data_IF_904505804481
#
_entry.id   IF_904505804481
#
_cell.length_a   1.000
_cell.length_b   1.000
_cell.length_c   1.000
_cell.angle_alpha   90.00
_cell.angle_beta   90.00
_cell.angle_gamma   90.00
#
_symmetry.space_group_name_H-M   'P 1'
#
loop_
_entity.id
_entity.type
_entity.pdbx_description
1 polymer ?
#
# COMPACT_ATOMS: atom_id res chain seq x y z
N UNK A 1 -18.61 -3.14 23.39
CA UNK A 1 -18.16 -2.96 22.06
C UNK A 1 -17.36 -4.38 22.10
N UNK A 2 -18.04 -4.90 20.45
CA UNK A 2 -17.36 -6.18 20.61
C UNK A 2 -16.23 -5.43 19.88
N UNK A 3 -14.78 -6.28 20.18
CA UNK A 3 -13.45 -5.32 19.74
C UNK A 3 -13.65 -5.94 17.90
N UNK A 4 -13.39 -5.32 17.45
CA UNK A 4 -12.81 -5.44 15.63
C UNK A 4 -12.47 -6.98 15.51
N UNK A 5 -11.74 -6.56 16.34
CA UNK A 5 -10.86 -8.31 16.51
C UNK A 5 -11.18 -9.89 16.42
N UNK A 6 -12.14 -9.92 17.22
CA UNK A 6 -13.04 -10.35 18.13
C UNK A 6 -13.87 -10.94 16.83
N UNK A 7 -14.66 -10.22 15.99
CA UNK A 7 -15.62 -10.39 15.24
C UNK A 7 -14.27 -10.73 13.68
N UNK A 8 -13.76 -10.39 13.47
CA UNK A 8 -12.77 -10.77 12.14
C UNK A 8 -12.61 -12.32 12.64
N UNK A 9 -11.82 -12.59 14.13
CA UNK A 9 -11.41 -13.61 14.16
C UNK A 9 -12.80 -14.79 13.88
N UNK A 10 -13.65 -14.25 14.53
CA UNK A 10 -14.97 -15.44 14.54
C UNK A 10 -15.90 -15.25 13.21
N UNK A 11 -15.17 -14.27 11.83
CA UNK A 11 -15.77 -14.75 11.00
C UNK A 11 -14.71 -15.86 9.73
N UNK A 12 -13.48 -15.57 10.40
CA UNK A 12 -12.30 -16.99 9.75
C UNK A 12 -12.84 -18.09 10.13
N UNK A 13 -12.74 -18.31 11.77
CA UNK A 13 -12.97 -19.56 12.02
C UNK A 13 -14.66 -20.11 11.81
N UNK A 14 -15.31 -19.75 11.53
CA UNK A 14 -16.84 -20.04 11.22
C UNK A 14 -16.45 -20.01 9.80
N UNK A 15 -15.91 -19.57 8.96
CA UNK A 15 -15.32 -19.88 7.22
C UNK A 15 -14.56 -21.05 6.79
N UNK A 16 -13.76 -21.30 8.16
CA UNK A 16 -12.55 -22.75 7.97
C UNK A 16 -13.49 -23.65 8.27
N UNK A 17 -14.54 -23.47 9.40
CA UNK A 17 -14.87 -24.74 9.86
C UNK A 17 -16.19 -25.52 9.17
N UNK A 18 -16.81 -24.00 7.84
CA UNK A 18 -17.90 -24.73 7.16
C UNK A 18 -17.35 -24.77 5.67
N UNK A 19 -16.27 -24.64 5.09
CA UNK A 19 -15.85 -24.42 3.52
C UNK A 19 -14.80 -25.18 3.72
N UNK A 20 -14.30 -25.78 5.12
CA UNK A 20 -12.63 -26.03 4.80
C UNK A 20 -11.62 -25.01 4.48
N UNK A 21 -10.17 -25.25 5.03
CA UNK A 21 -8.97 -24.08 4.68
C UNK A 21 -8.72 -24.06 3.25
N UNK A 22 -8.59 -24.47 2.75
CA UNK A 22 -8.74 -24.36 0.91
C UNK A 22 -9.76 -23.79 0.50
N UNK A 23 -10.87 -24.52 0.59
CA UNK A 23 -12.51 -23.88 -0.03
C UNK A 23 -12.53 -22.58 0.65
N UNK A 24 -12.36 -21.61 1.70
CA UNK A 24 -12.91 -20.79 2.75
C UNK A 24 -11.71 -19.47 1.96
N UNK A 25 -10.16 -20.07 1.85
CA UNK A 25 -9.30 -19.23 1.55
C UNK A 25 -9.34 -19.02 -0.27
N UNK A 26 -9.98 -19.85 -1.09
CA UNK A 26 -10.72 -19.96 -2.05
C UNK A 26 -12.02 -19.01 -2.63
N UNK A 27 -12.58 -18.80 -1.54
CA UNK A 27 -13.81 -18.21 -1.58
C UNK A 27 -13.37 -16.67 -1.62
N UNK A 28 -12.45 -16.36 -0.10
CA UNK A 28 -12.14 -15.26 0.29
C UNK A 28 -11.43 -14.83 -0.55
N UNK A 29 -10.35 -15.80 -1.42
CA UNK A 29 -9.27 -15.16 -2.24
C UNK A 29 -10.15 -14.20 -3.26
N UNK A 30 -10.76 -14.73 -4.07
CA UNK A 30 -11.72 -14.13 -4.88
C UNK A 30 -12.75 -13.11 -4.39
N UNK A 31 -13.21 -13.28 -3.65
CA UNK A 31 -14.31 -12.30 -2.97
C UNK A 31 -13.51 -10.78 -2.57
N UNK A 32 -12.33 -11.26 -2.24
CA UNK A 32 -11.48 -10.07 -1.84
C UNK A 32 -10.77 -8.87 -2.63
N UNK A 33 -10.51 -10.32 -3.78
CA UNK A 33 -9.62 -9.56 -5.48
C UNK A 33 -8.57 -9.76 -5.11
N UNK A 34 -7.95 -10.39 -3.87
CA UNK A 34 -6.93 -9.57 -3.63
C UNK A 34 -5.56 -9.65 -4.41
N UNK A 35 -5.28 -10.70 -5.29
CA UNK A 35 -4.39 -10.01 -6.50
C UNK A 35 -4.77 -8.57 -7.20
N UNK A 36 -5.50 -8.01 -7.27
CA UNK A 36 -6.52 -6.60 -7.69
C UNK A 36 -6.05 -5.47 -6.20
N UNK A 37 -5.48 -6.06 -5.06
CA UNK A 37 -5.68 -5.45 -4.26
C UNK A 37 -4.02 -4.88 -4.09
N UNK A 38 -3.28 -6.25 -4.13
CA UNK A 38 -1.90 -6.47 -4.25
C UNK A 38 -1.52 -5.53 -5.60
N UNK A 39 -2.22 -5.83 -6.16
CA UNK A 39 -1.44 -4.45 -7.29
C UNK A 39 -1.67 -3.22 -7.89
N UNK A 40 -2.82 -2.74 -7.04
CA UNK A 40 -3.22 -1.41 -6.70
C UNK A 40 -2.30 -0.47 -5.68
N UNK A 41 -1.59 -1.63 -4.76
CA UNK A 41 -0.88 -1.18 -3.57
C UNK A 41 0.61 -1.14 -4.36
N UNK A 42 1.21 -2.27 -5.22
CA UNK A 42 2.41 -2.16 -5.91
C UNK A 42 2.21 -0.45 -6.88
N UNK A 43 1.17 -0.34 -7.46
CA UNK A 43 1.38 0.86 -7.95
C UNK A 43 1.22 2.24 -7.56
N UNK A 44 0.63 2.10 -6.47
CA UNK A 44 0.72 3.24 -5.51
C UNK A 44 2.11 3.39 -4.75
N UNK A 45 2.95 2.20 -4.48
CA UNK A 45 4.00 2.00 -4.05
C UNK A 45 4.98 2.56 -5.08
N UNK A 46 5.41 2.33 -6.40
CA UNK A 46 6.13 2.51 -7.22
C UNK A 46 5.71 4.23 -7.72
N UNK A 47 4.55 4.97 -8.29
CA UNK A 47 4.13 6.05 -8.01
C UNK A 47 4.96 6.80 -7.19
N UNK A 48 4.90 6.99 -5.49
CA UNK A 48 4.85 7.35 -4.28
C UNK A 48 7.18 7.14 -4.38
N UNK A 49 7.82 6.28 -5.32
CA UNK A 49 8.97 6.14 -5.13
C UNK A 49 9.64 7.15 -6.67
N UNK A 50 8.45 7.45 -7.26
CA UNK A 50 8.45 8.56 -8.67
C UNK A 50 8.67 9.83 -7.94
N UNK A 51 7.88 10.24 -7.33
CA UNK A 51 7.69 11.55 -6.57
C UNK A 51 8.88 11.76 -6.01
N UNK A 52 9.23 10.30 -4.92
CA UNK A 52 10.53 10.87 -4.15
C UNK A 52 11.73 11.05 -5.13
N UNK A 53 11.24 10.20 -5.79
CA UNK A 53 13.03 10.62 -6.80
C UNK A 53 13.03 12.30 -7.16
N UNK A 54 12.02 12.30 -7.99
CA UNK A 54 11.76 13.54 -8.72
C UNK A 54 11.88 14.37 -7.74
N UNK A 55 11.44 14.95 -6.17
CA UNK A 55 11.48 15.70 -5.25
C UNK A 55 12.99 15.46 -4.67
N UNK A 56 13.74 14.39 -4.48
CA UNK A 56 15.39 14.46 -4.41
C UNK A 56 16.26 15.04 -5.78
N UNK A 57 15.94 15.10 -6.72
CA UNK A 57 16.36 15.55 -8.03
C UNK A 57 16.39 17.05 -7.74
N UNK A 58 14.69 17.79 -7.23
CA UNK A 58 14.60 18.81 -7.27
C UNK A 58 15.36 19.69 -6.30
N UNK A 59 15.88 19.28 -4.98
CA UNK A 59 16.67 19.90 -4.02
C UNK A 59 17.94 19.47 -4.46
N UNK A 60 18.45 18.31 -4.79
CA UNK A 60 20.14 18.65 -5.39
C UNK A 60 19.90 19.69 -6.50
N UNK A 61 18.91 19.49 -7.51
CA UNK A 61 18.96 21.24 -8.54
C UNK A 61 19.53 22.58 -7.69
N UNK A 62 18.28 22.57 -6.71
CA UNK A 62 18.04 24.12 -5.72
C UNK A 62 19.55 24.28 -4.89
N UNK A 63 19.94 23.13 -4.31
CA UNK A 63 21.27 23.32 -3.62
C UNK A 63 22.70 23.52 -4.74
N UNK A 64 22.78 22.92 -6.34
CA UNK A 64 23.55 23.02 -6.95
C UNK A 64 23.85 25.14 -7.37
N UNK A 65 22.41 25.21 -7.74
CA UNK A 65 22.51 26.70 -8.47
C UNK A 65 22.55 27.69 -6.89
N UNK A 66 21.76 27.01 -5.43
CA UNK A 66 22.02 28.15 -4.51
C UNK A 66 23.26 29.34 -4.56
N UNK A 67 24.80 29.36 -4.91
CA UNK A 67 25.42 30.48 -5.04
C UNK A 67 24.85 31.12 -6.55
N UNK A 68 24.21 30.73 -7.44
CA UNK A 68 23.77 32.18 -8.52
C UNK A 68 22.47 32.58 -7.34
N UNK A 69 21.77 32.07 -6.84
CA UNK A 69 20.33 32.66 -6.17
C UNK A 69 20.77 33.79 -5.82
N UNK A 70 21.90 33.97 -4.91
CA UNK A 70 22.82 34.66 -3.70
C UNK A 70 23.23 35.75 -4.35
N UNK A 71 23.89 35.49 -5.66
CA UNK A 71 24.71 36.54 -6.85
C UNK A 71 23.44 37.56 -7.02
N UNK A 72 23.18 37.60 -7.20
CA UNK A 72 21.55 38.24 -7.91
C UNK A 72 19.93 38.95 -6.79
N UNK A 73 20.75 38.32 -5.63
CA UNK A 73 20.48 39.15 -4.29
C UNK A 73 20.79 40.75 -4.22
#
# INVERSE_FOLDING_TARGET
>A
MASTVRDIILFFYNGVTKYGLEGFLEIVGKKLKIDKLKNDFLDKMTQLLSIAAQKQLLYALVIENYPKYIYYT
#
